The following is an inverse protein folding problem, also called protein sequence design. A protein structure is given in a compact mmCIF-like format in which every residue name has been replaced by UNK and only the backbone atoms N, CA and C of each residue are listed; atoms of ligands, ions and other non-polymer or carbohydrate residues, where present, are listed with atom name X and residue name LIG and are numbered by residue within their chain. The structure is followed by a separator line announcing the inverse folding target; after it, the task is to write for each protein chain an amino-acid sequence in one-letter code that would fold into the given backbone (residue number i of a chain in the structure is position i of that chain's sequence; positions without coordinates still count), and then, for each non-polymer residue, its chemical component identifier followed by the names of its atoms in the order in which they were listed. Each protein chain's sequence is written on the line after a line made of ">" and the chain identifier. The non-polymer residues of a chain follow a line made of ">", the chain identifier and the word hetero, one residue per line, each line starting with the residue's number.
data_IF_218044396255
#
_entry.id   IF_218044396255
#
_cell.length_a   1.000
_cell.length_b   1.000
_cell.length_c   1.000
_cell.angle_alpha   90.00
_cell.angle_beta   90.00
_cell.angle_gamma   90.00
#
_symmetry.space_group_name_H-M   'P 1'
#
loop_
_entity.id
_entity.type
_entity.pdbx_description
1 polymer ?
#
# COMPACT_ATOMS: atom_id res chain seq x y z
N UNK A 1 -3.51 -54.86 14.05
CA UNK A 1 -4.44 -53.87 14.06
C UNK A 1 -4.94 -52.62 14.89
N UNK A 2 -4.78 -52.68 16.22
CA UNK A 2 -5.12 -51.83 17.24
C UNK A 2 -3.79 -50.95 17.68
N UNK A 3 -2.10 -51.46 17.42
CA UNK A 3 -0.98 -50.88 16.88
C UNK A 3 -0.99 -49.29 15.56
N UNK A 4 -1.59 -50.15 14.32
CA UNK A 4 -1.18 -49.28 13.77
C UNK A 4 -2.34 -48.01 13.58
N UNK A 5 -3.68 -48.67 14.34
CA UNK A 5 -4.31 -47.17 14.69
C UNK A 5 -3.88 -46.10 15.43
N UNK A 6 -2.75 -46.06 16.33
CA UNK A 6 -2.47 -45.60 17.58
C UNK A 6 -1.03 -44.72 16.49
N UNK A 7 -0.16 -44.81 16.00
CA UNK A 7 0.36 -44.45 14.96
C UNK A 7 0.05 -43.57 14.30
N UNK A 8 -1.28 -43.87 13.43
CA UNK A 8 -1.39 -42.74 12.89
C UNK A 8 -2.05 -41.79 12.96
N UNK A 9 -2.95 -41.67 14.90
CA UNK A 9 -3.32 -40.32 15.84
C UNK A 9 -2.11 -39.59 15.72
N UNK A 10 -1.10 -40.53 16.21
CA UNK A 10 -0.05 -39.45 16.30
C UNK A 10 0.79 -38.64 15.59
N UNK A 11 0.98 -39.25 14.00
CA UNK A 11 1.38 -38.48 12.72
C UNK A 11 0.41 -37.05 12.29
N UNK A 12 -1.13 -37.37 12.95
CA UNK A 12 -1.95 -36.56 12.20
C UNK A 12 -1.79 -35.23 13.95
N UNK A 13 -1.09 -35.41 14.99
CA UNK A 13 -1.31 -34.14 15.62
C UNK A 13 0.12 -33.52 15.40
N UNK A 14 0.81 -33.50 14.80
CA UNK A 14 1.98 -32.81 14.41
C UNK A 14 1.78 -31.96 13.01
N UNK A 15 0.93 -32.18 12.30
CA UNK A 15 0.48 -31.77 11.24
C UNK A 15 -0.38 -30.32 11.40
N UNK A 16 -1.03 -30.42 12.34
CA UNK A 16 -1.94 -29.72 12.24
C UNK A 16 -1.84 -28.18 12.97
N UNK A 17 -0.60 -27.68 13.66
CA UNK A 17 -0.14 -26.76 13.89
C UNK A 17 0.65 -25.92 12.94
N UNK A 18 0.71 -25.85 11.64
CA UNK A 18 1.46 -25.13 10.81
C UNK A 18 0.59 -24.72 10.26
N UNK A 19 -1.14 -24.82 10.33
CA UNK A 19 -2.14 -23.65 9.55
C UNK A 19 -2.48 -22.28 10.51
N UNK A 20 -1.81 -21.50 9.60
CA UNK A 20 -1.93 -19.84 9.72
C UNK A 20 -1.25 -19.14 10.72
N UNK A 21 0.11 -19.25 10.36
CA UNK A 21 0.90 -17.83 10.79
C UNK A 21 0.75 -17.01 9.55
N UNK A 22 -0.91 -16.22 9.38
CA UNK A 22 -0.57 -15.09 9.19
C UNK A 22 0.43 -13.78 9.41
N UNK A 23 0.99 -13.89 8.92
CA UNK A 23 2.03 -12.78 9.34
C UNK A 23 1.20 -11.54 8.82
N UNK A 24 0.57 -10.56 9.79
CA UNK A 24 0.00 -9.45 9.79
C UNK A 24 0.71 -8.75 8.28
N UNK A 25 0.45 -8.53 7.36
CA UNK A 25 1.15 -6.96 5.91
C UNK A 25 1.43 -6.21 7.38
N UNK A 26 2.53 -5.92 7.14
CA UNK A 26 3.45 -4.65 7.91
C UNK A 26 2.63 -3.57 7.01
N UNK A 27 2.00 -3.09 7.46
CA UNK A 27 1.94 -1.75 7.19
C UNK A 27 3.16 -0.84 6.48
N UNK A 28 2.94 -0.95 5.44
CA UNK A 28 3.86 0.14 4.54
C UNK A 28 3.34 1.37 4.83
N UNK A 29 4.42 2.46 4.73
CA UNK A 29 4.38 4.06 5.17
C UNK A 29 3.43 4.26 3.88
N UNK A 30 2.23 5.02 4.07
CA UNK A 30 1.07 5.77 3.35
C UNK A 30 1.23 6.98 3.20
N UNK A 31 2.26 7.38 1.70
CA UNK A 31 2.39 8.42 1.36
C UNK A 31 1.10 9.45 1.02
N UNK A 32 1.21 10.58 1.15
CA UNK A 32 0.35 11.52 0.67
C UNK A 32 -0.01 11.46 -0.73
N UNK A 33 1.29 11.43 -1.69
CA UNK A 33 0.67 11.81 -3.07
C UNK A 33 1.44 10.29 -3.88
N UNK A 34 0.66 10.36 -5.06
CA UNK A 34 1.09 9.08 -5.69
C UNK A 34 0.95 9.43 -7.25
N UNK A 35 2.57 8.86 -8.29
CA UNK A 35 3.00 9.25 -9.50
C UNK A 35 1.84 7.98 -10.17
N UNK A 36 1.14 8.69 -11.09
CA UNK A 36 0.30 7.98 -11.99
C UNK A 36 0.44 8.08 -13.51
N UNK A 37 0.72 6.90 -14.03
CA UNK A 37 0.69 6.95 -15.58
C UNK A 37 0.27 6.08 -16.57
N UNK A 38 0.33 5.99 -17.99
CA UNK A 38 -0.07 5.42 -18.54
C UNK A 38 0.16 3.61 -18.23
N UNK A 39 0.97 3.32 -17.40
CA UNK A 39 1.68 1.82 -17.56
C UNK A 39 1.51 1.39 -15.56
N UNK A 40 1.16 2.34 -14.82
CA UNK A 40 0.87 2.17 -13.65
C UNK A 40 -0.65 2.05 -13.27
N UNK A 41 -1.58 1.72 -12.52
CA UNK A 41 -2.54 1.09 -12.25
C UNK A 41 -3.00 2.23 -11.25
N UNK A 42 -4.16 2.20 -10.90
CA UNK A 42 -4.75 2.89 -9.74
C UNK A 42 -4.59 2.67 -8.19
N UNK A 43 -4.17 3.42 -7.48
CA UNK A 43 -3.82 4.47 -7.33
C UNK A 43 -2.65 5.44 -7.67
N UNK A 44 -1.48 4.33 -8.66
CA UNK A 44 0.13 4.71 -9.06
C UNK A 44 0.83 4.30 -7.93
N UNK A 45 2.10 4.88 -8.21
CA UNK A 45 3.56 4.95 -7.04
C UNK A 45 3.24 6.06 -6.15
N UNK A 46 2.60 5.42 -4.79
CA UNK A 46 2.36 6.41 -3.76
C UNK A 46 3.27 6.37 -2.42
N UNK A 47 4.75 6.66 -3.28
CA UNK A 47 6.33 7.23 -2.34
C UNK A 47 6.59 8.07 -2.12
N UNK A 48 5.55 9.47 -2.60
CA UNK A 48 6.04 10.93 -2.51
C UNK A 48 5.63 11.35 -1.09
N UNK A 49 6.14 12.22 -0.07
CA UNK A 49 5.79 13.00 0.62
C UNK A 49 5.15 14.25 0.68
N UNK A 50 5.72 15.07 -0.73
CA UNK A 50 5.57 16.47 -0.86
C UNK A 50 4.66 16.25 -2.59
N UNK A 51 3.59 16.50 -2.90
CA UNK A 51 3.39 17.05 -4.58
C UNK A 51 4.76 17.54 -5.16
N UNK A 52 5.54 18.24 -5.23
CA UNK A 52 6.98 19.04 -5.55
C UNK A 52 7.51 17.67 -5.69
N UNK A 53 7.79 16.72 -4.90
CA UNK A 53 8.77 15.70 -4.78
C UNK A 53 7.64 14.60 -5.67
N UNK A 54 6.70 14.44 -6.16
CA UNK A 54 6.20 13.74 -7.45
C UNK A 54 6.48 14.27 -8.34
N UNK A 55 6.19 15.41 -8.72
CA UNK A 55 6.12 16.29 -10.33
C UNK A 55 8.30 16.19 -10.26
N UNK A 56 8.89 16.41 -9.62
CA UNK A 56 10.02 16.40 -9.79
C UNK A 56 10.61 14.90 -10.16
N UNK A 57 10.05 13.67 -9.86
CA UNK A 57 10.29 12.66 -10.08
C UNK A 57 9.48 11.77 -11.52
N UNK A 58 8.08 12.56 -11.55
CA UNK A 58 7.16 12.48 -12.70
C UNK A 58 8.14 13.51 -14.13
N UNK A 59 9.05 14.54 -14.00
CA UNK A 59 9.72 14.95 -14.38
C UNK A 59 10.70 14.17 -15.51
N UNK A 60 11.31 13.89 -16.58
CA UNK A 60 11.50 13.05 -17.59
C UNK A 60 11.31 11.72 -17.53
N UNK A 61 10.53 11.27 -16.54
CA UNK A 61 9.69 9.85 -16.51
C UNK A 61 8.30 9.99 -16.92
N UNK A 62 7.99 10.79 -17.20
CA UNK A 62 6.51 10.86 -17.51
C UNK A 62 5.28 10.67 -16.57
N UNK A 63 3.86 11.20 -16.62
CA UNK A 63 2.64 10.80 -15.62
C UNK A 63 2.55 12.08 -14.94
N UNK A 64 1.53 12.25 -14.08
CA UNK A 64 0.66 12.84 -13.71
C UNK A 64 0.72 12.36 -11.62
N UNK A 65 0.73 13.27 -10.91
CA UNK A 65 0.86 13.60 -9.50
C UNK A 65 -0.55 13.82 -9.48
N UNK A 66 -1.08 13.35 -7.66
CA UNK A 66 -2.12 13.28 -7.69
C UNK A 66 -2.00 12.82 -6.00
N UNK A 67 -3.20 13.01 -5.12
CA UNK A 67 -3.85 12.85 -3.97
C UNK A 67 -3.62 10.99 -3.95
N UNK A 68 -3.04 10.65 -2.71
CA UNK A 68 -3.22 9.00 -2.65
C UNK A 68 -4.95 9.40 -1.55
N UNK A 69 -5.87 8.61 -2.40
CA UNK A 69 -6.96 8.19 -1.59
C UNK A 69 -6.99 7.46 -0.64
N UNK A 70 -5.83 6.64 0.07
CA UNK A 70 -5.91 6.03 1.17
C UNK A 70 -4.93 6.64 2.29
N UNK A 71 -4.39 7.65 1.66
CA UNK A 71 -3.64 8.75 2.89
C UNK A 71 -4.89 9.07 3.65
N UNK A 72 -5.18 8.70 4.95
CA UNK A 72 -6.22 9.30 5.92
C UNK A 72 -6.02 10.49 6.42
N UNK A 73 -4.76 10.98 6.63
CA UNK A 73 -4.39 12.21 7.39
C UNK A 73 -4.94 13.48 6.98
N UNK A 74 -5.59 13.42 5.41
CA UNK A 74 -6.24 14.30 5.03
C UNK A 74 -6.87 15.33 6.04
N UNK A 75 -7.73 14.47 6.76
CA UNK A 75 -9.05 14.57 7.70
C UNK A 75 -8.32 15.55 8.85
N UNK A 76 -7.02 15.93 9.08
CA UNK A 76 -6.31 16.47 9.93
C UNK A 76 -5.66 17.96 10.08
N UNK A 77 -6.27 18.38 8.64
CA UNK A 77 -5.95 19.86 8.79
C UNK A 77 -4.44 20.94 9.16
N UNK A 78 -3.52 20.05 8.30
CA UNK A 78 -2.16 21.07 8.01
C UNK A 78 -1.77 20.75 7.10
N UNK A 79 -1.88 20.38 5.32
CA UNK A 79 -1.66 20.40 4.66
C UNK A 79 -2.37 20.33 3.26
N UNK A 80 -3.50 21.60 3.45
CA UNK A 80 -4.74 22.46 2.40
C UNK A 80 -4.12 22.63 1.18
N UNK A 81 -2.81 23.30 0.90
CA UNK A 81 -2.20 23.79 0.02
C UNK A 81 -1.78 22.47 -1.11
N UNK A 82 -1.09 21.26 -0.47
CA UNK A 82 -0.90 20.38 -1.45
C UNK A 82 -1.72 19.79 -1.94
N UNK A 83 -2.77 19.39 -0.87
CA UNK A 83 -4.08 18.55 -1.41
C UNK A 83 -4.88 19.23 -2.55
N UNK A 84 -5.01 20.72 -2.91
CA UNK A 84 -5.11 21.38 -3.71
C UNK A 84 -4.53 21.33 -4.87
N UNK A 85 -3.23 21.16 -4.94
CA UNK A 85 -2.53 21.09 -6.22
C UNK A 85 -2.85 19.80 -7.30
N UNK A 86 -3.04 18.95 -5.98
CA UNK A 86 -2.96 17.41 -6.84
C UNK A 86 -4.44 17.36 -7.15
N UNK A 87 -5.62 18.40 -6.72
CA UNK A 87 -6.80 18.07 -7.50
C UNK A 87 -7.02 18.94 -8.50
N UNK A 88 -5.92 19.32 -9.15
CA UNK A 88 -5.96 20.74 -10.37
C UNK A 88 -6.66 21.69 -10.00
N UNK A 89 -7.09 22.20 -9.17
CA UNK A 89 -7.98 23.43 -8.72
C UNK A 89 -7.06 24.72 -8.46
N UNK A 90 -5.39 24.40 -8.45
CA UNK A 90 -4.20 26.01 -8.46
C UNK A 90 -3.61 25.63 -9.78
N UNK A 91 -3.72 24.85 -10.92
CA UNK A 91 -2.36 24.35 -11.54
C UNK A 91 -2.77 25.60 -13.01
N UNK A 92 -2.35 26.63 -12.51
CA UNK A 92 -2.05 27.66 -13.94
C UNK A 92 -0.16 27.39 -14.78
#
# INVERSE_FOLDING_TARGET
>A
MKALALTAMALGAVGATQLMTAKPAMAQVEYPYCKQGAHQGYPGNCSFVSFEACRYAAQGAGGNCVANPRYSAWSGGYRAYDYNNAYGYYAD
#
